data_IF_777382436167
#
_entry.id   IF_777382436167
#
_cell.length_a   1.000
_cell.length_b   1.000
_cell.length_c   1.000
_cell.angle_alpha   90.00
_cell.angle_beta   90.00
_cell.angle_gamma   90.00
#
_symmetry.space_group_name_H-M   'P 1'
#
loop_
_entity.id
_entity.type
_entity.pdbx_description
1 polymer ?
#
# COMPACT_ATOMS: atom_id res chain seq x y z
N UNK A 1 18.13 18.43 14.65
CA UNK A 1 18.28 17.91 13.47
C UNK A 1 19.36 16.56 13.51
N UNK A 2 19.30 15.60 13.19
CA UNK A 2 20.40 14.52 13.28
C UNK A 2 21.54 14.93 12.02
N UNK A 3 22.21 14.76 12.04
CA UNK A 3 23.43 15.33 11.20
C UNK A 3 24.39 13.62 11.00
N UNK A 4 24.49 13.58 9.88
CA UNK A 4 25.49 11.92 9.52
C UNK A 4 27.07 13.04 9.32
N UNK A 5 27.87 12.25 9.44
CA UNK A 5 29.16 12.43 9.34
C UNK A 5 29.98 11.69 9.10
N UNK A 6 29.98 11.37 7.29
CA UNK A 6 30.57 10.38 6.75
C UNK A 6 32.27 10.61 6.57
N UNK A 7 33.23 9.79 7.15
CA UNK A 7 34.78 9.84 6.69
C UNK A 7 34.94 8.62 5.46
N UNK A 8 34.66 8.76 4.24
CA UNK A 8 34.99 7.85 3.05
C UNK A 8 36.92 7.55 3.26
N UNK A 9 37.04 7.02 1.59
CA UNK A 9 38.24 6.50 1.31
C UNK A 9 39.11 5.24 1.90
N UNK A 10 38.17 4.32 2.41
CA UNK A 10 38.35 2.98 2.65
C UNK A 10 37.01 1.96 1.69
N UNK A 11 37.79 0.98 1.06
CA UNK A 11 37.19 0.01 0.54
C UNK A 11 36.35 -1.00 1.97
N UNK A 12 34.95 -0.77 1.92
CA UNK A 12 33.78 -1.72 2.30
C UNK A 12 34.55 -3.48 2.52
N UNK A 13 34.28 -3.81 3.34
CA UNK A 13 34.27 -5.36 3.32
C UNK A 13 33.43 -6.08 4.37
N UNK A 14 32.67 -6.93 4.19
CA UNK A 14 31.50 -7.35 5.58
C UNK A 14 30.54 -8.15 4.38
N UNK A 15 29.56 -8.30 5.13
CA UNK A 15 28.18 -9.01 5.05
C UNK A 15 26.78 -7.78 5.37
N UNK A 16 25.83 -7.82 4.52
CA UNK A 16 24.68 -6.44 5.44
C UNK A 16 23.80 -7.50 4.90
N UNK A 17 22.89 -7.53 5.41
CA UNK A 17 21.79 -8.17 5.36
C UNK A 17 20.77 -7.11 5.18
N UNK A 18 19.97 -7.33 4.04
CA UNK A 18 18.78 -6.39 3.63
C UNK A 18 17.88 -6.28 4.53
N UNK A 19 17.15 -4.94 4.61
CA UNK A 19 15.92 -4.99 5.04
C UNK A 19 15.05 -5.00 4.13
N UNK A 20 13.35 -5.23 5.06
CA UNK A 20 12.04 -5.68 3.91
C UNK A 20 12.44 -4.30 3.62
N UNK A 21 11.53 -3.78 2.13
CA UNK A 21 11.27 -3.04 1.11
C UNK A 21 10.41 -2.16 1.76
N UNK A 22 10.85 -0.68 1.88
CA UNK A 22 9.76 0.05 2.58
C UNK A 22 8.63 0.72 1.47
N UNK A 23 8.75 0.19 -0.34
CA UNK A 23 7.89 0.77 -0.95
C UNK A 23 6.84 -0.17 -0.74
N UNK A 24 6.98 -1.45 -0.29
CA UNK A 24 6.15 -2.83 -0.12
C UNK A 24 5.61 -2.61 1.10
N UNK A 25 5.99 -2.02 2.16
CA UNK A 25 5.77 -1.99 3.64
C UNK A 25 4.31 -0.92 3.81
N UNK A 26 4.71 -0.26 3.01
CA UNK A 26 3.81 1.30 3.39
C UNK A 26 2.54 1.23 2.65
N UNK A 27 2.60 -0.32 1.65
CA UNK A 27 1.40 -0.28 0.83
C UNK A 27 0.42 -1.82 1.30
N UNK A 28 1.59 -2.62 1.91
CA UNK A 28 1.36 -4.04 2.48
C UNK A 28 0.53 -3.50 3.87
N UNK A 29 0.87 -3.02 4.82
CA UNK A 29 0.06 -2.48 5.85
C UNK A 29 -1.21 -1.84 5.79
N UNK A 30 -1.51 -1.07 5.03
CA UNK A 30 -2.91 -0.52 4.64
C UNK A 30 -3.56 -1.80 4.11
N UNK A 31 -2.61 -2.33 3.45
CA UNK A 31 -3.90 -3.62 2.26
C UNK A 31 -3.82 -4.65 3.95
N UNK A 32 -3.68 -4.33 4.81
CA UNK A 32 -3.79 -5.64 5.63
C UNK A 32 -5.81 -5.32 6.55
N UNK A 33 -5.71 -4.44 6.23
CA UNK A 33 -7.12 -3.42 6.52
C UNK A 33 -8.44 -4.09 5.21
N UNK A 34 -7.85 -4.65 4.45
CA UNK A 34 -8.76 -5.64 3.76
C UNK A 34 -9.61 -7.14 4.08
N UNK A 35 -8.22 -7.61 4.98
CA UNK A 35 -8.08 -8.45 5.78
C UNK A 35 -9.43 -9.00 6.36
N UNK A 36 -10.37 -10.28 6.60
CA UNK A 36 -11.34 -9.97 8.06
C UNK A 36 -10.39 -11.03 8.62
N UNK A 37 -9.65 -11.16 9.34
CA UNK A 37 -8.72 -11.92 10.27
C UNK A 37 -7.87 -10.67 10.45
N UNK A 38 -6.93 -11.84 11.05
CA UNK A 38 -5.16 -11.48 11.24
C UNK A 38 -4.29 -11.72 10.61
N UNK A 39 -3.06 -10.57 10.14
CA UNK A 39 -2.09 -10.53 9.33
C UNK A 39 -0.62 -10.73 9.82
N UNK A 40 -0.21 -11.85 10.11
CA UNK A 40 1.23 -11.49 10.26
C UNK A 40 2.21 -11.39 9.43
N UNK A 41 2.64 -10.14 9.60
CA UNK A 41 3.66 -9.24 8.49
C UNK A 41 4.86 -9.47 8.71
N UNK A 42 6.13 -10.00 7.93
CA UNK A 42 7.51 -10.45 8.48
C UNK A 42 8.36 -9.28 7.93
N UNK A 43 9.20 -9.87 8.14
CA UNK A 43 10.28 -8.81 7.41
C UNK A 43 10.27 -7.08 7.18
N UNK A 44 9.57 -6.76 8.62
CA UNK A 44 9.30 -5.29 8.22
C UNK A 44 10.40 -4.54 8.35
N UNK A 45 10.76 -3.40 7.56
CA UNK A 45 12.26 -2.42 8.00
C UNK A 45 11.51 -1.47 9.01
N UNK A 46 12.32 -1.33 9.62
CA UNK A 46 12.67 -0.46 11.28
C UNK A 46 12.79 0.94 10.63
N UNK A 47 11.46 1.54 9.69
CA UNK A 47 11.25 2.95 10.05
C UNK A 47 10.10 3.62 10.12
N UNK A 48 10.22 5.04 10.33
CA UNK A 48 9.45 6.22 11.08
C UNK A 48 7.98 5.84 10.53
N UNK A 49 8.25 5.96 9.03
CA UNK A 49 6.90 5.57 8.33
C UNK A 49 5.90 4.33 8.59
N UNK A 50 6.51 3.26 9.17
CA UNK A 50 5.85 2.33 9.22
C UNK A 50 5.51 2.44 10.83
N UNK A 51 5.86 2.90 11.74
CA UNK A 51 5.21 3.59 12.94
C UNK A 51 4.59 4.12 12.68
N UNK A 52 4.25 5.19 12.18
CA UNK A 52 3.40 6.05 11.82
C UNK A 52 1.76 5.30 11.39
N UNK A 53 2.21 4.38 10.37
CA UNK A 53 0.84 3.39 9.98
C UNK A 53 0.31 2.75 10.68
N UNK A 54 1.11 2.33 11.85
CA UNK A 54 0.37 1.12 12.39
C UNK A 54 -0.26 2.31 14.09
N UNK A 55 0.28 3.49 14.48
CA UNK A 55 -0.69 4.27 14.91
C UNK A 55 -2.24 4.44 14.25
N UNK A 56 -2.01 5.02 12.62
CA UNK A 56 -3.11 5.45 12.10
C UNK A 56 -4.17 3.98 12.19
N UNK A 57 -3.36 2.73 11.74
CA UNK A 57 -4.36 1.54 12.04
C UNK A 57 -4.70 1.65 13.10
N UNK A 58 -4.34 1.51 14.41
CA UNK A 58 -4.58 1.41 15.56
C UNK A 58 -6.17 2.57 15.85
N UNK A 59 -5.62 3.83 15.62
CA UNK A 59 -7.04 4.60 15.50
C UNK A 59 -8.22 4.52 14.89
N UNK A 60 -7.94 3.75 13.94
CA UNK A 60 -8.63 3.30 12.56
C UNK A 60 -9.70 1.90 13.67
N UNK A 61 -9.48 1.46 14.59
CA UNK A 61 -9.90 0.65 15.00
C UNK A 61 -9.04 -0.79 15.17
N UNK A 62 -8.16 -1.10 14.14
CA UNK A 62 -7.18 -2.29 13.96
C UNK A 62 -6.41 -3.09 15.50
N UNK A 63 -5.91 -3.78 16.05
CA UNK A 63 -5.27 -3.82 16.96
C UNK A 63 -3.59 -4.38 16.36
N UNK A 64 -2.87 -3.70 16.36
CA UNK A 64 -1.45 -3.61 16.23
C UNK A 64 -0.33 -5.09 17.26
N UNK A 65 0.08 -5.92 17.13
CA UNK A 65 0.90 -6.04 17.94
C UNK A 65 2.67 -6.30 17.09
N UNK A 66 3.09 -5.77 17.89
CA UNK A 66 4.59 -6.15 17.57
C UNK A 66 5.07 -7.07 18.43
N UNK A 67 5.56 -8.16 17.53
CA UNK A 67 6.17 -9.37 17.85
C UNK A 67 7.85 -9.08 17.94
N UNK A 68 8.16 -8.45 17.85
CA UNK A 68 9.88 -8.67 17.14
C UNK A 68 9.99 -7.01 16.75
N UNK A 69 11.23 -6.85 16.19
CA UNK A 69 12.03 -5.55 15.33
C UNK A 69 11.46 -5.89 14.03
N UNK A 70 11.24 -6.90 13.77
CA UNK A 70 10.93 -7.46 12.19
C UNK A 70 9.54 -8.29 12.09
N UNK A 71 8.92 -8.49 12.71
CA UNK A 71 7.31 -9.05 12.76
C UNK A 71 6.42 -8.30 13.33
N UNK A 72 4.99 -8.02 12.84
CA UNK A 72 3.66 -7.51 13.58
C UNK A 72 2.68 -8.20 12.76
N UNK A 73 1.63 -7.94 13.84
CA UNK A 73 0.55 -8.92 13.92
C UNK A 73 -0.58 -7.63 13.74
N UNK A 74 -1.23 -7.65 12.51
CA UNK A 74 -2.23 -6.85 12.37
C UNK A 74 -3.54 -7.24 12.36
N UNK A 75 -4.76 -7.30 13.45
CA UNK A 75 -5.66 -7.87 13.20
C UNK A 75 -7.12 -6.59 13.32
N UNK A 76 -7.69 -6.80 11.34
CA UNK A 76 -8.58 -5.99 11.32
C UNK A 76 -10.38 -5.94 11.48
N UNK A 77 -10.37 -7.04 12.21
CA UNK A 77 -11.36 -7.54 12.66
C UNK A 77 -12.44 -6.10 13.07
N UNK A 78 -11.90 -5.22 14.18
CA UNK A 78 -12.27 -4.05 15.16
C UNK A 78 -12.36 -2.71 14.52
N UNK A 79 -12.12 -2.39 13.01
CA UNK A 79 -11.63 -1.47 12.02
C UNK A 79 -13.29 -0.74 12.45
N UNK A 80 -13.71 -0.06 12.90
CA UNK A 80 -14.17 1.43 12.66
C UNK A 80 -14.54 2.01 12.54
N UNK A 81 -13.46 3.21 11.67
CA UNK A 81 -13.74 4.56 11.40
C UNK A 81 -13.19 4.36 9.87
N UNK A 82 -13.57 4.93 9.20
CA UNK A 82 -13.02 4.69 7.61
C UNK A 82 -12.29 6.34 7.52
N UNK A 83 -12.26 7.18 8.66
CA UNK A 83 -11.21 8.33 8.16
C UNK A 83 -10.57 8.87 9.60
N UNK A 84 -9.20 8.27 9.07
CA UNK A 84 -8.36 8.27 10.08
C UNK A 84 -7.67 10.27 10.22
N UNK A 85 -6.98 10.24 11.53
CA UNK A 85 -6.83 12.09 11.83
C UNK A 85 -6.00 12.94 10.64
N UNK A 86 -6.31 13.98 10.62
CA UNK A 86 -6.08 14.20 9.90
C UNK A 86 -4.89 15.24 10.22
N UNK A 87 -4.04 14.97 11.37
CA UNK A 87 -2.61 15.24 11.64
C UNK A 87 -1.63 13.94 11.52
N UNK A 88 -2.23 12.71 11.57
CA UNK A 88 -1.63 11.48 11.65
C UNK A 88 -0.82 11.65 9.63
N UNK A 89 -2.19 11.80 9.06
CA UNK A 89 -2.17 11.78 7.53
C UNK A 89 -1.08 12.59 6.92
N UNK A 90 -1.04 13.59 7.22
CA UNK A 90 -0.79 14.58 6.85
C UNK A 90 1.12 14.46 6.83
N UNK A 91 1.47 13.68 8.06
CA UNK A 91 2.73 13.19 8.19
C UNK A 91 3.70 12.34 7.77
N UNK A 92 2.95 11.39 6.60
CA UNK A 92 3.10 10.28 5.96
C UNK A 92 2.78 10.46 4.22
N UNK A 93 3.31 10.38 3.52
CA UNK A 93 3.05 10.33 2.17
C UNK A 93 1.93 9.14 1.80
N UNK A 94 2.71 8.05 2.27
CA UNK A 94 1.92 6.93 1.87
C UNK A 94 0.44 6.49 2.67
N UNK A 95 0.08 7.69 3.22
CA UNK A 95 -1.31 7.60 3.81
C UNK A 95 -2.40 7.92 2.79
N UNK A 96 -1.96 8.06 1.63
CA UNK A 96 -3.13 7.74 0.50
C UNK A 96 -3.38 6.52 -0.01
N UNK A 97 -3.27 5.12 0.37
CA UNK A 97 -2.99 3.92 0.12
C UNK A 97 -4.15 3.47 1.19
N UNK A 98 -4.22 4.17 2.06
CA UNK A 98 -5.65 4.14 2.95
C UNK A 98 -6.73 4.22 2.05
N UNK A 99 -6.85 4.55 0.90
CA UNK A 99 -8.13 5.42 0.21
C UNK A 99 -8.35 4.11 -0.46
N UNK A 100 -7.65 3.21 -0.86
CA UNK A 100 -7.84 2.08 -1.72
C UNK A 100 -8.31 0.72 -0.99
N UNK A 101 -7.60 0.92 0.20
CA UNK A 101 -7.72 -0.19 1.30
C UNK A 101 -9.26 -0.36 2.05
N UNK A 102 -9.91 1.23 2.29
CA UNK A 102 -10.78 1.56 2.77
C UNK A 102 -11.72 1.36 2.22
N UNK A 103 -11.86 2.00 0.80
CA UNK A 103 -12.52 1.86 -0.01
C UNK A 103 -13.19 0.66 -0.55
N UNK A 104 -12.19 0.01 -0.80
CA UNK A 104 -12.09 -1.77 -1.44
C UNK A 104 -12.63 -2.53 -0.33
N UNK A 105 -12.77 -2.38 0.87
CA UNK A 105 -13.10 -3.23 2.17
C UNK A 105 -14.94 -2.49 2.68
N UNK A 106 -14.48 -0.91 3.01
CA UNK A 106 -15.78 -0.47 3.60
C UNK A 106 -17.19 0.53 2.91
N UNK A 107 -16.27 0.16 1.29
CA UNK A 107 -17.28 1.01 0.62
C UNK A 107 -17.10 2.88 0.66
N UNK A 108 -16.61 2.96 1.43
CA UNK A 108 -16.02 4.89 1.88
C UNK A 108 -14.69 4.69 2.49
N UNK A 109 -13.96 5.60 1.88
CA UNK A 109 -12.89 6.52 2.50
C UNK A 109 -12.82 8.12 2.61
N UNK A 110 -12.27 8.64 4.07
CA UNK A 110 -12.17 9.86 3.83
C UNK A 110 -10.36 10.21 4.67
N UNK A 111 -9.45 10.43 3.34
CA UNK A 111 -8.25 10.58 3.90
C UNK A 111 -7.63 12.00 3.68
N UNK A 112 -6.69 12.57 4.30
CA UNK A 112 -6.51 13.98 3.83
C UNK A 112 -5.54 14.21 2.58
N UNK A 113 -5.72 15.05 2.15
CA UNK A 113 -4.31 15.26 0.82
C UNK A 113 -3.19 14.97 1.79
N UNK A 114 -2.48 13.60 0.85
CA UNK A 114 -0.98 14.01 1.39
C UNK A 114 -0.22 15.03 1.52
N UNK A 115 0.41 15.10 2.62
CA UNK A 115 1.57 15.84 2.74
C UNK A 115 3.19 15.12 2.90
N UNK A 116 4.10 15.93 2.96
CA UNK A 116 5.79 15.18 3.75
C UNK A 116 6.37 14.98 2.80
N UNK A 117 5.93 15.69 1.46
CA UNK A 117 7.18 15.39 0.71
C UNK A 117 7.59 16.95 -0.40
N UNK A 118 8.65 17.18 0.38
CA UNK A 118 9.37 18.79 -0.31
C UNK A 118 9.68 18.47 -2.05
N UNK A 119 9.25 17.43 -2.41
CA UNK A 119 9.59 16.98 -4.22
C UNK A 119 8.73 17.67 -4.95
N UNK A 120 7.96 18.60 -5.02
CA UNK A 120 6.83 18.97 -5.80
C UNK A 120 5.32 18.56 -6.08
N UNK A 121 4.81 18.93 -6.37
CA UNK A 121 3.27 18.41 -6.88
C UNK A 121 3.11 17.27 -7.16
N UNK A 122 2.38 15.93 -6.54
CA UNK A 122 2.10 15.07 -6.95
C UNK A 122 0.62 14.49 -6.87
N UNK A 123 -0.06 15.09 -8.23
CA UNK A 123 -1.37 14.55 -8.45
C UNK A 123 -1.73 13.34 -7.98
N UNK A 124 -3.18 13.22 -7.57
CA UNK A 124 -3.61 11.62 -7.33
C UNK A 124 -4.64 11.04 -8.30
N UNK A 125 -4.68 12.15 -9.58
CA UNK A 125 -5.64 11.57 -10.53
C UNK A 125 -5.93 10.69 -10.92
N UNK A 126 -4.95 10.04 -11.22
CA UNK A 126 -4.86 8.53 -11.66
C UNK A 126 -5.35 7.91 -10.22
N UNK A 127 -5.42 8.07 -8.97
CA UNK A 127 -6.15 7.11 -8.26
C UNK A 127 -7.80 7.60 -8.40
N UNK A 128 -7.99 8.75 -8.25
CA UNK A 128 -9.24 9.61 -8.86
C UNK A 128 -9.76 8.57 -9.66
N UNK A 129 -9.15 8.52 -10.98
CA UNK A 129 -9.74 8.27 -12.04
C UNK A 129 -10.49 6.68 -11.80
N UNK A 130 -9.21 5.56 -11.29
CA UNK A 130 -9.10 4.87 -11.14
C UNK A 130 -10.61 3.81 -10.19
N UNK A 131 -11.01 4.92 -9.44
CA UNK A 131 -11.92 4.56 -8.06
C UNK A 131 -13.27 4.95 -9.12
N UNK A 132 -13.00 6.56 -9.78
CA UNK A 132 -14.61 6.65 -10.43
C UNK A 132 -15.21 5.42 -11.84
N UNK A 133 -13.68 5.06 -12.20
CA UNK A 133 -14.08 3.83 -13.16
C UNK A 133 -14.89 3.07 -12.45
N UNK A 134 -14.13 2.24 -11.37
CA UNK A 134 -14.86 1.21 -10.53
C UNK A 134 -16.56 1.71 -9.53
N UNK A 135 -17.06 2.82 -10.59
CA UNK A 135 -18.29 3.61 -9.56
C UNK A 135 -18.22 4.51 -8.24
N UNK A 136 -16.77 4.69 -7.71
CA UNK A 136 -17.07 5.49 -6.71
C UNK A 136 -17.48 7.04 -7.08
N UNK A 137 -17.80 7.52 -6.09
CA UNK A 137 -17.77 9.05 -6.02
C UNK A 137 -16.92 9.29 -5.36
N UNK A 138 -15.77 10.40 -5.89
CA UNK A 138 -14.79 11.42 -5.27
C UNK A 138 -14.75 12.61 -5.14
N UNK A 139 -14.95 13.04 -4.16
CA UNK A 139 -14.74 14.57 -4.13
C UNK A 139 -13.45 15.21 -3.75
N UNK A 140 -12.33 15.86 -3.97
CA UNK A 140 -11.48 16.41 -3.75
C UNK A 140 -11.39 17.54 -3.32
N UNK A 141 -10.35 17.96 -2.37
CA UNK A 141 -10.12 19.31 -1.28
C UNK A 141 -9.54 18.79 -0.95
N UNK A 142 -9.37 19.70 0.61
CA UNK A 142 -8.34 19.24 1.56
C UNK A 142 -8.46 18.01 2.42
N UNK A 143 -9.46 17.28 2.35
CA UNK A 143 -9.42 15.66 2.26
C UNK A 143 -10.52 15.18 0.68
N UNK A 144 -9.74 14.09 0.72
CA UNK A 144 -10.45 13.23 -0.38
C UNK A 144 -11.23 11.94 -0.14
N UNK A 145 -12.47 12.27 -0.50
CA UNK A 145 -13.56 11.22 0.30
C UNK A 145 -14.30 11.05 -1.10
N UNK A 146 -13.83 9.20 -0.86
CA UNK A 146 -14.53 8.14 -2.25
C UNK A 146 -15.63 7.55 -1.34
N UNK A 147 -16.71 6.91 -1.86
CA UNK A 147 -17.86 6.41 -1.50
C UNK A 147 -18.16 5.08 -3.11
N UNK A 148 -18.30 4.00 -2.59
CA UNK A 148 -18.50 3.35 -3.31
C UNK A 148 -19.94 3.79 -3.91
N UNK A 149 -20.67 3.49 -5.11
CA UNK A 149 -22.38 3.78 -5.14
C UNK A 149 -22.99 2.39 -4.64
N UNK A 150 -23.72 2.08 -4.00
CA UNK A 150 -24.49 0.92 -3.54
C UNK A 150 -23.53 0.03 -2.31
N UNK A 151 -22.61 1.01 -1.99
CA UNK A 151 -21.79 0.58 -0.83
C UNK A 151 -20.73 -0.99 -1.44
N UNK A 152 -20.34 -0.92 -2.50
CA UNK A 152 -19.47 -1.86 -2.90
C UNK A 152 -18.62 -1.19 -4.39
N UNK A 153 -17.81 -1.87 -4.15
CA UNK A 153 -17.47 -1.20 -5.96
C UNK A 153 -17.76 -2.26 -7.17
N UNK A 154 -17.04 -1.94 -8.08
CA UNK A 154 -17.89 -2.67 -9.35
C UNK A 154 -16.30 -2.81 -9.93
N UNK A 155 -16.15 -3.62 -10.94
CA UNK A 155 -14.98 -4.22 -11.43
C UNK A 155 -15.02 -3.45 -12.91
N UNK A 156 -14.28 -2.57 -13.84
CA UNK A 156 -13.47 -1.96 -14.47
C UNK A 156 -12.68 -1.86 -15.30
N UNK A 157 -12.54 -1.92 -16.66
CA UNK A 157 -11.34 -1.61 -17.40
C UNK A 157 -10.81 0.12 -17.01
N UNK A 158 -9.77 -0.12 -16.48
CA UNK A 158 -9.16 0.83 -15.99
C UNK A 158 -7.62 1.47 -16.60
N UNK A 159 -7.44 2.22 -17.40
CA UNK A 159 -6.23 2.52 -18.42
C UNK A 159 -5.81 3.92 -17.54
N UNK A 160 -4.65 3.72 -17.28
CA UNK A 160 -3.82 4.49 -16.68
C UNK A 160 -3.07 5.81 -17.77
N UNK A 161 -3.24 6.88 -17.64
CA UNK A 161 -2.56 8.18 -18.41
C UNK A 161 -1.02 8.05 -18.72
N UNK A 162 -0.97 7.90 -17.05
CA UNK A 162 0.54 7.49 -17.05
C UNK A 162 0.83 6.56 -15.78
N UNK A 163 2.22 5.64 -16.28
CA UNK A 163 2.32 4.93 -15.44
C UNK A 163 2.61 5.06 -14.02
N UNK A 164 1.80 4.56 -13.14
CA UNK A 164 1.99 5.32 -11.83
C UNK A 164 1.61 4.10 -10.95
N UNK A 165 2.56 4.28 -10.00
CA UNK A 165 3.02 3.18 -8.63
C UNK A 165 1.97 2.96 -7.74
N UNK A 166 1.46 4.74 -7.07
CA UNK A 166 0.59 4.60 -6.50
C UNK A 166 -0.93 4.50 -6.47
N UNK A 167 -1.30 4.71 -8.11
CA UNK A 167 -2.51 4.34 -8.35
C UNK A 167 -2.56 2.68 -8.78
N UNK A 168 -1.60 2.45 -10.00
CA UNK A 168 -1.78 0.91 -9.51
C UNK A 168 -2.14 0.05 -8.20
N UNK A 169 -1.27 0.66 -7.11
CA UNK A 169 -1.34 -0.31 -5.86
C UNK A 169 -2.88 -0.06 -5.24
N UNK A 170 -3.06 1.08 -5.47
CA UNK A 170 -5.10 1.44 -4.70
C UNK A 170 -5.57 0.71 -5.44
N UNK A 171 -5.68 1.04 -6.92
CA UNK A 171 -6.72 0.38 -7.70
C UNK A 171 -6.75 -1.03 -7.70
N UNK A 172 -5.66 -1.70 -7.14
CA UNK A 172 -5.40 -3.06 -7.16
C UNK A 172 -6.25 -3.22 -5.69
N UNK A 173 -5.69 -2.74 -4.84
CA UNK A 173 -6.55 -3.20 -3.25
C UNK A 173 -7.94 -2.56 -3.65
N UNK A 174 -8.62 -1.59 -3.72
CA UNK A 174 -9.56 -0.84 -3.82
C UNK A 174 -10.39 -2.22 -5.15
N UNK A 175 -9.86 -3.25 -6.13
CA UNK A 175 -10.27 -4.20 -7.22
C UNK A 175 -10.18 -5.53 -6.18
N UNK A 176 -9.81 -6.09 -5.43
CA UNK A 176 -9.12 -6.99 -4.42
C UNK A 176 -10.90 -7.87 -4.05
N UNK A 177 -11.92 -6.13 -3.21
CA UNK A 177 -13.05 -7.04 -3.23
C UNK A 177 -14.31 -6.44 -3.85
N UNK A 178 -14.35 -5.94 -5.00
CA UNK A 178 -14.92 -5.36 -5.63
C UNK A 178 -15.52 -6.61 -6.47
N UNK A 179 -16.84 -6.09 -6.96
CA UNK A 179 -17.81 -7.01 -7.70
C UNK A 179 -17.70 -7.02 -8.90
N UNK A 180 -16.98 -8.12 -10.01
CA UNK A 180 -16.63 -8.83 -10.99
C UNK A 180 -15.44 -8.66 -10.86
N UNK A 181 -14.52 -8.32 -12.43
CA UNK A 181 -13.09 -8.14 -12.64
C UNK A 181 -12.72 -6.92 -13.18
N UNK A 182 -11.42 -6.24 -12.51
CA UNK A 182 -10.86 -4.83 -13.03
C UNK A 182 -9.55 -5.50 -14.01
N UNK A 183 -9.59 -5.13 -14.79
CA UNK A 183 -8.59 -4.94 -15.36
C UNK A 183 -7.62 -3.00 -14.99
N UNK A 184 -6.43 -3.80 -15.06
CA UNK A 184 -5.36 -2.19 -14.88
C UNK A 184 -4.58 -2.07 -15.93
N UNK A 185 -4.71 -1.07 -17.47
CA UNK A 185 -3.86 -0.77 -18.23
C UNK A 185 -2.98 -0.05 -18.10
N UNK A 186 -1.71 -0.21 -18.50
CA UNK A 186 -0.16 0.79 -18.13
C UNK A 186 -0.19 1.28 -16.73
N UNK A 187 -0.18 -0.23 -16.15
CA UNK A 187 0.46 -0.46 -14.67
C UNK A 187 1.65 -0.49 -14.26
N UNK A 188 2.60 -0.04 -13.32
CA UNK A 188 3.14 0.02 -13.01
C UNK A 188 3.79 -1.37 -12.70
N UNK A 189 5.29 -1.74 -12.87
CA UNK A 189 5.57 -2.71 -12.98
C UNK A 189 6.73 -3.90 -11.66
N UNK A 190 7.05 -2.54 -10.72
CA UNK A 190 7.96 -2.42 -9.84
C UNK A 190 7.89 -4.00 -8.77
N UNK A 191 9.08 -4.46 -8.51
CA UNK A 191 8.65 -5.19 -7.51
C UNK A 191 7.62 -4.96 -6.31
N UNK A 192 7.87 -4.25 -6.12
CA UNK A 192 6.82 -4.00 -4.75
C UNK A 192 5.27 -3.93 -5.44
N UNK A 193 5.07 -3.77 -6.56
CA UNK A 193 3.79 -4.33 -6.93
C UNK A 193 3.12 -5.44 -6.71
N UNK A 194 4.19 -6.37 -7.34
CA UNK A 194 4.36 -7.94 -7.17
C UNK A 194 4.19 -8.26 -6.03
N UNK A 195 4.68 -7.56 -4.72
CA UNK A 195 4.85 -8.39 -3.78
C UNK A 195 3.35 -8.06 -3.19
N UNK A 196 3.13 -6.57 -3.24
CA UNK A 196 1.60 -6.48 -2.60
C UNK A 196 0.64 -7.26 -3.45
N UNK A 197 0.61 -7.54 -4.68
CA UNK A 197 -0.06 -8.96 -5.18
C UNK A 197 0.21 -10.14 -4.77
N UNK A 198 1.00 -10.51 -4.24
CA UNK A 198 1.80 -11.83 -4.13
C UNK A 198 0.89 -11.76 -2.05
N UNK A 199 1.12 -10.38 -1.76
CA UNK A 199 0.17 -10.24 -0.52
C UNK A 199 -1.15 -10.94 -0.27
N UNK A 200 -1.71 -9.87 -1.17
CA UNK A 200 -3.14 -10.11 -1.24
C UNK A 200 -3.61 -11.38 -1.70
N UNK A 201 -2.67 -12.00 -2.81
CA UNK A 201 -3.47 -13.72 -3.01
C UNK A 201 -3.11 -14.46 -2.26
N UNK A 202 -2.15 -13.99 -1.48
CA UNK A 202 -1.73 -15.31 -0.51
C UNK A 202 -2.83 -15.53 0.71
N UNK A 203 -3.65 -13.62 0.73
CA UNK A 203 -4.52 -13.49 1.79
C UNK A 203 -5.93 -14.01 1.07
N UNK A 204 -5.95 -14.92 -0.51
CA UNK A 204 -7.42 -15.19 -1.20
C UNK A 204 -8.01 -13.95 -2.07
N UNK A 205 -7.05 -13.17 -2.50
CA UNK A 205 -7.26 -12.49 -3.77
C UNK A 205 -6.81 -13.21 -5.67
N UNK A 206 -7.63 -12.89 -6.20
CA UNK A 206 -7.15 -13.36 -7.66
C UNK A 206 -7.13 -12.27 -8.30
N UNK A 207 -5.34 -12.24 -8.29
CA UNK A 207 -4.27 -11.17 -9.00
C UNK A 207 -3.69 -12.15 -9.78
N UNK A 208 -3.62 -11.31 -11.21
CA UNK A 208 -3.12 -11.97 -12.00
C UNK A 208 -2.07 -10.66 -12.72
N UNK A 209 -0.95 -10.92 -13.43
CA UNK A 209 -0.57 -10.04 -14.85
C UNK A 209 0.18 -8.75 -13.37
N UNK A 210 0.57 -9.10 -12.11
CA UNK A 210 1.38 -8.32 -11.70
C UNK A 210 2.92 -8.13 -11.83
N UNK A 211 3.48 -6.93 -12.25
CA UNK A 211 4.87 -6.91 -12.67
C UNK A 211 4.55 -7.01 -14.37
N UNK A 212 3.96 -6.91 -15.24
CA UNK A 212 3.37 -6.29 -16.41
C UNK A 212 2.25 -5.08 -16.50
N UNK A 213 2.63 -4.63 -17.73
CA UNK A 213 1.81 -3.87 -17.96
C UNK A 213 0.09 -3.62 -18.11
N UNK A 214 -0.74 -4.59 -17.93
CA UNK A 214 -1.83 -5.48 -17.74
C UNK A 214 -2.09 -6.15 -16.62
N UNK A 215 -2.56 -6.02 -15.69
CA UNK A 215 -3.22 -6.49 -14.31
C UNK A 215 -4.72 -6.85 -14.27
N UNK A 216 -4.80 -8.09 -14.01
CA UNK A 216 -6.62 -8.38 -14.09
C UNK A 216 -6.93 -9.01 -12.67
N UNK A 217 -7.58 -7.93 -12.07
CA UNK A 217 -8.53 -8.78 -10.56
C UNK A 217 -9.63 -9.23 -10.82
N UNK A 218 -9.83 -10.32 -9.74
CA UNK A 218 -11.21 -10.79 -9.94
C UNK A 218 -11.30 -10.76 -8.48
N UNK A 219 -12.48 -9.55 -8.04
CA UNK A 219 -13.02 -9.98 -7.12
C UNK A 219 -13.47 -10.76 -6.32
N UNK A 220 -12.85 -10.31 -5.03
CA UNK A 220 -13.41 -11.79 -4.10
C UNK A 220 -14.45 -11.53 -3.08
N UNK A 221 -14.97 -12.15 -2.28
CA UNK A 221 -16.06 -11.71 -1.23
C UNK A 221 -15.07 -11.56 0.29
N UNK A 222 -14.14 -12.03 0.03
CA UNK A 222 -13.33 -12.55 1.20
C UNK A 222 -12.24 -12.28 1.26
N UNK A 223 -11.19 -11.66 1.96
CA UNK A 223 -9.63 -11.62 2.16
C UNK A 223 -9.28 -12.63 3.57
N UNK A 224 -8.77 -13.74 3.81
CA UNK A 224 -8.32 -14.29 5.06
C UNK A 224 -7.03 -13.89 5.69
N UNK A 225 -6.78 -14.25 7.10
CA UNK A 225 -6.03 -13.83 7.59
C UNK A 225 -4.67 -14.71 7.32
N UNK A 226 -3.18 -14.58 7.79
CA UNK A 226 -1.97 -15.35 7.22
C UNK A 226 -1.31 -15.06 7.59
N UNK A 227 -0.06 -15.10 7.25
CA UNK A 227 1.82 -15.14 6.99
C UNK A 227 2.20 -14.46 6.14
N UNK A 228 2.93 -13.66 6.13
CA UNK A 228 3.72 -13.04 4.67
C UNK A 228 4.64 -12.62 4.97
N UNK A 229 5.59 -12.54 4.23
CA UNK A 229 7.14 -11.76 4.70
C UNK A 229 7.45 -10.86 3.54
N UNK A 230 7.66 -10.18 3.77
CA UNK A 230 8.21 -8.43 2.91
C UNK A 230 9.17 -9.03 1.60
N UNK A 231 9.48 -8.92 0.38
CA UNK A 231 10.36 -8.78 -0.04
C UNK A 231 11.75 -7.77 0.47
N UNK A 232 12.96 -8.53 0.56
CA UNK A 232 13.91 -7.51 0.82
C UNK A 232 13.89 -6.53 -0.05
N UNK A 233 14.34 -5.21 0.27
CA UNK A 233 14.43 -3.76 -0.36
C UNK A 233 15.49 -4.06 -1.63
N UNK A 234 14.89 -3.92 -2.71
CA UNK A 234 15.38 -3.93 -4.18
C UNK A 234 16.80 -2.66 -4.66
N UNK A 235 16.29 -1.31 -3.80
CA UNK A 235 16.70 -0.68 -3.85
C UNK A 235 18.28 -0.50 -3.19
N UNK A 236 17.95 -0.48 -2.25
CA UNK A 236 19.41 -1.06 -1.09
C UNK A 236 20.00 -2.47 -1.61
N UNK A 237 19.67 -3.43 -2.24
CA UNK A 237 20.27 -4.30 -2.79
C UNK A 237 21.08 -4.00 -3.84
N UNK A 238 20.33 -3.17 -4.90
CA UNK A 238 21.31 -2.75 -5.83
C UNK A 238 22.13 -1.72 -5.91
N UNK A 239 22.47 -0.94 -4.69
CA UNK A 239 23.40 0.36 -4.46
C UNK A 239 24.52 -0.83 -3.64
N UNK A 240 24.14 -1.18 -2.80
CA UNK A 240 25.16 -2.31 -1.84
C UNK A 240 25.69 -3.03 -2.93
N UNK A 241 25.00 -3.84 -3.94
CA UNK A 241 26.23 -5.06 -4.71
C UNK A 241 26.71 -3.96 -5.44
N UNK A 242 28.12 -4.27 -5.61
CA UNK A 242 29.03 -3.33 -6.52
C UNK A 242 28.41 -4.33 -7.68
N UNK A 243 28.29 -3.89 -9.23
CA UNK A 243 28.41 -4.02 -10.45
C UNK A 243 29.72 -5.00 -10.67
N UNK A 244 29.36 -6.06 -10.49
CA UNK A 244 30.37 -7.07 -11.16
C UNK A 244 30.89 -6.76 -12.61
N UNK A 245 31.90 -6.01 -13.11
CA UNK A 245 32.85 -6.32 -14.34
C UNK A 245 33.06 -7.26 -14.79
#
# INVERSE_FOLDING_TARGET
MNKYIIHGGRPLMGEVTISGAKNAAVAIIPAALLVDGVCRIENIPQISDVTLLFSILEELGARVRVLNRHTVEIDSRHVHSTQPSFELVRRIRASYYLLGALLGRFGKATVAMPGGCNFGVRPIDQHVKGFRAMGAEVTEGNLVQAVAKGGRLTGAAVYLDMVSVGATMNIMMAAALAEGTTTIENAAKEPHIVDLANFLNSMGADIKGAGTDSIRIRGVEKLNGGTYCIIPDPVSYTHLTLPTT
#
